data_IF_898625979517
#
_entry.id   IF_898625979517
#
_cell.length_a   1.000
_cell.length_b   1.000
_cell.length_c   1.000
_cell.angle_alpha   90.00
_cell.angle_beta   90.00
_cell.angle_gamma   90.00
#
_symmetry.space_group_name_H-M   'P 1'
#
loop_
_entity.id
_entity.type
_entity.pdbx_description
1 polymer ?
#
# COMPACT_ATOMS: atom_id res chain seq x y z
N UNK A 1 -29.07 12.31 -0.59
CA UNK A 1 -28.30 11.53 0.41
C UNK A 1 -28.83 13.06 1.79
N UNK A 2 -28.96 12.31 2.59
CA UNK A 2 -29.66 13.21 3.51
C UNK A 2 -27.89 14.26 3.89
N UNK A 3 -28.31 15.38 3.38
CA UNK A 3 -27.24 16.22 4.10
C UNK A 3 -26.78 16.14 5.59
N UNK A 4 -25.83 15.71 6.08
CA UNK A 4 -25.59 15.33 7.06
C UNK A 4 -25.23 13.64 7.63
N UNK A 5 -25.23 12.93 6.72
CA UNK A 5 -25.46 11.64 6.75
C UNK A 5 -24.05 10.87 6.14
N UNK A 6 -22.99 10.39 6.93
CA UNK A 6 -21.80 9.67 6.21
C UNK A 6 -22.30 9.15 5.41
N UNK A 7 -21.56 8.57 3.86
CA UNK A 7 -21.61 7.74 2.97
C UNK A 7 -20.75 6.88 3.60
N UNK A 8 -21.58 5.79 3.15
CA UNK A 8 -20.68 4.23 3.06
C UNK A 8 -19.20 4.39 2.79
N UNK A 9 -18.52 3.41 2.29
CA UNK A 9 -17.16 3.38 2.04
C UNK A 9 -17.71 3.26 0.44
N UNK A 10 -18.37 2.25 0.05
CA UNK A 10 -19.12 1.71 -1.56
C UNK A 10 -19.70 3.11 -1.71
N UNK A 11 -20.26 3.86 -1.17
CA UNK A 11 -21.15 5.37 -1.82
C UNK A 11 -19.68 5.96 -1.68
N UNK A 12 -18.73 6.58 -0.94
CA UNK A 12 -17.61 7.13 -1.13
C UNK A 12 -16.87 7.18 -2.07
N UNK A 13 -16.24 5.70 -2.67
CA UNK A 13 -15.59 5.34 -3.80
C UNK A 13 -16.35 5.29 -4.98
N UNK A 14 -17.87 5.68 -5.07
CA UNK A 14 -18.57 5.99 -6.55
C UNK A 14 -18.66 7.50 -6.29
N UNK A 15 -18.61 8.46 -5.17
CA UNK A 15 -18.66 9.79 -5.33
C UNK A 15 -17.37 10.11 -5.92
N UNK A 16 -16.57 9.59 -5.27
CA UNK A 16 -14.93 10.00 -5.91
C UNK A 16 -14.85 9.76 -7.47
N UNK A 17 -15.28 8.50 -7.92
CA UNK A 17 -15.28 8.24 -9.51
C UNK A 17 -15.86 9.05 -10.34
N UNK A 18 -17.66 9.68 -9.96
CA UNK A 18 -18.41 10.05 -10.66
C UNK A 18 -17.38 11.59 -10.72
N UNK A 19 -17.16 11.89 -9.30
CA UNK A 19 -16.34 13.56 -9.87
C UNK A 19 -15.36 13.75 -10.53
N UNK A 20 -14.45 12.16 -10.67
CA UNK A 20 -13.10 13.18 -11.97
C UNK A 20 -14.23 12.61 -13.22
N UNK A 21 -15.22 11.25 -13.15
CA UNK A 21 -15.41 11.51 -14.68
C UNK A 21 -16.44 12.33 -15.55
N UNK A 22 -17.24 12.96 -14.29
CA UNK A 22 -17.41 14.33 -14.85
C UNK A 22 -17.05 15.74 -15.35
N UNK A 23 -15.22 15.25 -15.53
CA UNK A 23 -14.49 16.08 -16.09
C UNK A 23 -13.62 15.16 -17.04
N UNK A 24 -14.23 14.25 -17.41
CA UNK A 24 -13.73 13.23 -18.55
C UNK A 24 -14.94 13.28 -19.99
N UNK A 25 -13.85 12.75 -21.08
CA UNK A 25 -14.95 12.29 -21.91
C UNK A 25 -15.14 11.08 -22.16
N UNK A 26 -15.99 10.51 -21.61
CA UNK A 26 -16.68 8.83 -21.76
C UNK A 26 -18.07 8.39 -22.42
N UNK A 27 -18.32 7.65 -23.06
CA UNK A 27 -19.00 7.42 -23.29
C UNK A 27 -19.91 6.94 -22.40
N UNK A 28 -21.03 6.93 -22.45
CA UNK A 28 -22.07 6.57 -21.26
C UNK A 28 -21.63 4.90 -20.54
N UNK A 29 -21.96 4.04 -22.03
CA UNK A 29 -21.32 2.80 -21.54
C UNK A 29 -19.82 2.05 -20.87
N UNK A 30 -19.33 3.00 -21.36
CA UNK A 30 -17.62 2.73 -21.31
C UNK A 30 -17.59 3.47 -19.73
N UNK A 31 -17.79 4.96 -19.55
CA UNK A 31 -18.58 4.81 -17.67
C UNK A 31 -19.03 3.60 -17.07
N UNK A 32 -19.80 3.16 -17.70
CA UNK A 32 -20.58 2.08 -16.39
C UNK A 32 -19.56 0.95 -16.53
N UNK A 33 -19.05 0.64 -17.84
CA UNK A 33 -18.07 -0.46 -17.86
C UNK A 33 -16.53 -0.48 -16.90
N UNK A 34 -16.30 0.69 -16.58
CA UNK A 34 -15.38 0.87 -15.70
C UNK A 34 -15.94 1.16 -14.16
N UNK A 35 -17.38 1.50 -14.14
CA UNK A 35 -17.96 1.62 -12.82
C UNK A 35 -17.84 0.14 -11.84
N UNK A 36 -18.46 -0.61 -12.92
CA UNK A 36 -18.95 -1.83 -12.02
C UNK A 36 -18.01 -2.98 -12.27
N UNK A 37 -18.30 -3.54 -11.09
CA UNK A 37 -17.32 -5.33 -10.98
C UNK A 37 -17.98 -6.31 -12.18
N UNK A 38 -17.15 -6.71 -12.51
CA UNK A 38 -17.37 -7.79 -13.83
C UNK A 38 -17.89 -8.78 -13.25
N UNK A 39 -17.76 -9.43 -11.69
CA UNK A 39 -18.25 -10.43 -11.40
C UNK A 39 -17.61 -10.70 -9.92
N UNK A 40 -18.67 -11.27 -8.98
CA UNK A 40 -18.33 -11.47 -7.99
C UNK A 40 -19.06 -12.58 -7.32
N UNK A 41 -18.30 -13.41 -6.81
CA UNK A 41 -18.55 -14.30 -5.47
C UNK A 41 -19.18 -14.52 -4.56
N UNK A 42 -19.82 -15.41 -4.17
CA UNK A 42 -19.90 -15.64 -2.94
C UNK A 42 -20.15 -16.77 -2.27
N UNK A 43 -18.55 -17.55 -1.65
CA UNK A 43 -18.62 -19.14 -1.54
C UNK A 43 -18.96 -19.20 -0.50
N UNK A 44 -19.70 -20.31 0.27
CA UNK A 44 -20.06 -20.92 1.56
C UNK A 44 -19.50 -22.27 1.70
N UNK A 45 -18.83 -22.87 2.41
CA UNK A 45 -18.58 -23.79 2.51
C UNK A 45 -18.71 -24.38 4.61
N UNK A 46 -18.02 -25.85 4.34
CA UNK A 46 -17.79 -26.11 5.98
C UNK A 46 -16.39 -26.48 6.21
N UNK A 47 -16.20 -26.60 7.21
CA UNK A 47 -14.91 -27.12 8.08
C UNK A 47 -15.37 -27.40 9.27
N UNK A 48 -14.83 -29.37 9.21
CA UNK A 48 -14.89 -29.95 10.37
C UNK A 48 -13.91 -29.09 11.84
N UNK A 49 -14.50 -28.37 12.92
CA UNK A 49 -13.99 -27.74 13.73
C UNK A 49 -14.20 -28.05 15.09
N UNK A 50 -13.55 -28.32 16.08
CA UNK A 50 -14.45 -29.07 17.29
C UNK A 50 -15.31 -29.83 17.46
N UNK A 51 -15.18 -31.14 16.73
CA UNK A 51 -16.45 -31.78 16.93
C UNK A 51 -17.23 -32.04 15.91
N UNK A 52 -17.88 -30.30 16.02
CA UNK A 52 -18.73 -30.09 14.54
C UNK A 52 -18.57 -29.53 12.87
N UNK A 53 -19.48 -29.50 12.44
CA UNK A 53 -19.26 -28.66 11.16
C UNK A 53 -19.22 -26.95 11.29
N UNK A 54 -19.01 -26.51 11.29
CA UNK A 54 -18.62 -25.12 11.31
C UNK A 54 -18.79 -24.41 9.59
N UNK A 55 -19.94 -23.14 9.48
CA UNK A 55 -19.98 -23.20 7.93
C UNK A 55 -19.88 -21.83 8.08
N UNK A 56 -18.74 -21.13 6.78
CA UNK A 56 -17.91 -20.06 6.65
C UNK A 56 -18.95 -19.21 5.31
N UNK A 57 -18.77 -17.78 5.21
CA UNK A 57 -19.16 -17.33 4.09
C UNK A 57 -18.13 -16.54 3.43
N UNK A 58 -17.44 -16.26 2.43
CA UNK A 58 -16.04 -15.62 1.98
C UNK A 58 -16.80 -15.22 0.58
N UNK A 59 -16.24 -14.09 0.20
CA UNK A 59 -16.39 -13.11 -1.55
C UNK A 59 -15.29 -13.62 -2.06
N UNK A 60 -14.89 -13.65 -3.63
CA UNK A 60 -14.27 -13.03 -4.28
C UNK A 60 -14.49 -11.77 -5.45
N UNK A 61 -14.14 -10.77 -5.13
CA UNK A 61 -14.90 -10.11 -6.78
C UNK A 61 -13.85 -9.62 -7.42
N UNK A 62 -14.26 -9.65 -8.81
CA UNK A 62 -13.20 -8.90 -9.40
C UNK A 62 -14.00 -7.71 -10.36
N UNK A 63 -13.18 -6.83 -10.16
CA UNK A 63 -13.39 -5.28 -10.40
C UNK A 63 -13.40 -5.28 -12.72
N UNK A 64 -12.47 -5.30 -12.43
CA UNK A 64 -11.94 -4.80 -13.95
C UNK A 64 -10.57 -5.82 -14.49
N UNK A 65 -10.80 -6.50 -15.79
CA UNK A 65 -10.11 -7.28 -16.20
C UNK A 65 -9.34 -6.43 -17.42
N UNK A 66 -9.29 -5.20 -17.29
CA UNK A 66 -8.58 -4.51 -18.66
C UNK A 66 -7.34 -4.69 -18.65
N UNK A 67 -6.47 -5.60 -17.79
CA UNK A 67 -5.20 -5.97 -17.71
C UNK A 67 -5.48 -7.27 -16.92
N UNK A 68 -4.42 -8.33 -17.18
CA UNK A 68 -4.47 -9.93 -16.63
C UNK A 68 -3.06 -9.55 -15.59
N UNK A 69 -2.92 -10.57 -14.74
CA UNK A 69 -3.82 -11.37 -14.04
C UNK A 69 -4.90 -9.95 -13.23
N UNK A 70 -6.26 -10.04 -12.54
CA UNK A 70 -6.53 -9.32 -11.71
C UNK A 70 -6.04 -9.55 -9.84
N UNK A 71 -5.69 -8.44 -9.36
CA UNK A 71 -5.02 -8.27 -8.45
C UNK A 71 -5.53 -7.70 -7.31
N UNK A 72 -5.67 -8.43 -5.13
CA UNK A 72 -6.38 -7.92 -4.91
C UNK A 72 -6.13 -8.71 -3.28
N UNK A 73 -6.36 -8.50 -2.11
CA UNK A 73 -6.05 -9.43 -0.98
C UNK A 73 -7.40 -9.96 -0.60
N UNK A 74 -7.01 -10.81 0.11
CA UNK A 74 -8.10 -11.75 0.84
C UNK A 74 -8.16 -10.75 2.43
N UNK A 75 -9.04 -10.48 2.63
CA UNK A 75 -9.68 -9.89 4.47
C UNK A 75 -10.35 -10.69 4.95
N UNK A 76 -9.58 -10.98 6.48
CA UNK A 76 -10.43 -11.94 6.89
C UNK A 76 -10.75 -10.63 8.31
N UNK A 77 -12.25 -10.60 8.59
CA UNK A 77 -12.76 -9.65 9.13
C UNK A 77 -14.39 -10.27 9.62
N UNK A 78 -14.60 -9.93 10.35
CA UNK A 78 -16.23 -10.21 10.82
C UNK A 78 -16.96 -9.28 10.11
N UNK A 79 -17.12 -8.25 9.79
CA UNK A 79 -17.43 -7.07 9.01
C UNK A 79 -17.55 -7.37 7.09
N UNK A 80 -16.50 -8.14 6.64
CA UNK A 80 -16.53 -8.47 5.51
C UNK A 80 -18.32 -8.50 4.91
N UNK A 81 -18.34 -7.87 3.89
CA UNK A 81 -19.61 -7.83 3.00
C UNK A 81 -19.31 -8.06 1.78
N UNK A 82 -19.88 -8.06 0.74
CA UNK A 82 -19.89 -7.77 -0.61
C UNK A 82 -19.60 -6.74 -0.77
N UNK A 83 -20.35 -5.61 -0.57
CA UNK A 83 -20.34 -4.09 -0.81
C UNK A 83 -19.10 -3.71 -0.59
N UNK A 84 -18.24 -3.79 0.76
CA UNK A 84 -17.23 -3.82 0.69
C UNK A 84 -15.93 -4.25 -0.23
N UNK A 85 -15.78 -5.92 -0.53
CA UNK A 85 -15.30 -6.40 -1.15
C UNK A 85 -15.17 -5.55 -2.85
N UNK A 86 -16.31 -5.53 -3.66
CA UNK A 86 -17.07 -4.97 -4.46
C UNK A 86 -16.05 -3.49 -4.66
N UNK A 87 -16.34 -2.60 -3.27
CA UNK A 87 -15.53 -1.33 -3.26
C UNK A 87 -14.28 -1.23 -3.16
N UNK A 88 -13.39 -2.17 -2.80
CA UNK A 88 -12.21 -2.19 -2.51
C UNK A 88 -11.23 -2.93 -3.68
N UNK A 89 -12.51 -3.60 -4.61
CA UNK A 89 -11.54 -4.30 -5.88
C UNK A 89 -11.50 -3.25 -6.52
N UNK A 90 -12.35 -2.35 -6.90
CA UNK A 90 -12.25 -1.06 -7.50
C UNK A 90 -11.25 -0.40 -7.50
N UNK A 91 -11.06 0.15 -6.11
CA UNK A 91 -9.65 0.52 -5.64
C UNK A 91 -8.65 0.05 -6.33
N UNK A 92 -8.63 -1.28 -6.04
CA UNK A 92 -7.35 -2.44 -6.61
C UNK A 92 -7.00 -1.75 -8.09
N UNK A 93 -8.27 -2.17 -8.83
CA UNK A 93 -8.15 -1.37 -10.48
C UNK A 93 -7.56 0.07 -10.68
N UNK A 94 -8.19 0.69 -9.68
CA UNK A 94 -7.67 2.37 -9.99
C UNK A 94 -6.36 2.40 -9.71
N UNK A 95 -6.16 1.72 -8.66
CA UNK A 95 -4.43 2.04 -8.03
C UNK A 95 -3.27 1.38 -8.73
N UNK A 96 -3.83 -0.22 -9.40
CA UNK A 96 -2.80 -1.22 -10.65
C UNK A 96 -2.46 0.11 -11.59
N UNK A 97 -4.03 0.83 -11.86
CA UNK A 97 -3.41 1.60 -13.48
C UNK A 97 -2.52 2.40 -13.23
N UNK A 98 -2.74 3.32 -11.70
CA UNK A 98 -2.19 4.21 -11.32
C UNK A 98 -0.52 4.43 -11.11
N UNK A 99 -0.38 3.13 -10.80
CA UNK A 99 0.79 2.84 -10.73
C UNK A 99 1.87 2.00 -12.18
N UNK A 100 0.83 2.39 -12.64
CA UNK A 100 1.23 0.75 -13.92
C UNK A 100 1.57 -0.33 -13.73
N UNK A 101 1.15 -1.01 -12.70
CA UNK A 101 1.29 -2.27 -12.50
C UNK A 101 0.40 -3.02 -13.40
N UNK A 102 0.93 -3.97 -14.28
CA UNK A 102 0.21 -4.47 -15.00
C UNK A 102 -1.17 -5.63 -14.71
N UNK A 103 -2.02 -4.94 -13.82
CA UNK A 103 -2.96 -5.67 -13.01
C UNK A 103 -4.33 -5.39 -13.30
N UNK A 104 -5.52 -6.28 -13.73
CA UNK A 104 -6.34 -5.75 -13.23
C UNK A 104 -6.97 -5.67 -11.69
N UNK A 105 -8.38 -5.23 -11.20
CA UNK A 105 -8.59 -5.36 -9.90
C UNK A 105 -9.42 -6.20 -9.42
N UNK A 106 -9.05 -7.10 -8.61
CA UNK A 106 -10.24 -7.77 -7.56
C UNK A 106 -9.78 -7.66 -5.97
N UNK A 107 -10.80 -8.46 -5.18
CA UNK A 107 -10.56 -8.36 -3.95
C UNK A 107 -11.34 -9.39 -3.28
N UNK A 108 -10.89 -9.97 -2.32
CA UNK A 108 -11.65 -10.46 -1.58
C UNK A 108 -11.51 -10.65 0.53
N UNK A 109 -12.49 -11.49 0.60
CA UNK A 109 -12.70 -11.34 2.48
C UNK A 109 -13.11 -12.85 2.74
N UNK A 110 -13.37 -12.97 3.78
CA UNK A 110 -14.13 -14.42 4.93
C UNK A 110 -14.27 -13.81 5.80
N UNK A 111 -15.71 -14.07 6.39
CA UNK A 111 -16.42 -13.17 7.47
C UNK A 111 -16.29 -14.38 8.67
N UNK A 112 -14.82 -13.90 9.58
CA UNK A 112 -14.49 -14.67 10.80
C UNK A 112 -13.81 -13.30 11.12
N UNK A 113 -13.56 -13.57 12.65
CA UNK A 113 -12.48 -13.03 13.46
C UNK A 113 -11.45 -13.63 13.79
N UNK A 114 -10.03 -14.14 13.00
CA UNK A 114 -8.93 -14.65 12.75
C UNK A 114 -8.82 -15.21 14.37
N UNK A 115 -9.01 -14.16 15.74
CA UNK A 115 -8.55 -13.83 16.89
C UNK A 115 -9.09 -15.80 17.38
N UNK A 116 -10.61 -15.86 17.44
CA UNK A 116 -11.66 -16.93 17.44
C UNK A 116 -11.18 -17.93 16.86
N UNK A 117 -9.89 -17.99 16.66
CA UNK A 117 -9.26 -19.15 15.49
C UNK A 117 -8.04 -19.63 16.30
N UNK A 118 -7.46 -20.89 16.64
CA UNK A 118 -5.96 -21.32 16.61
C UNK A 118 -5.38 -21.21 15.19
N UNK A 119 -4.07 -21.57 15.32
CA UNK A 119 -3.25 -21.47 14.13
C UNK A 119 -3.86 -22.92 13.30
N UNK A 120 -4.21 -24.08 13.44
CA UNK A 120 -4.46 -25.41 13.29
C UNK A 120 -5.84 -25.32 12.18
N UNK A 121 -6.53 -24.48 13.38
CA UNK A 121 -8.17 -24.13 12.66
C UNK A 121 -8.06 -23.10 11.88
N UNK A 122 -6.99 -22.06 11.65
CA UNK A 122 -7.25 -21.03 10.97
C UNK A 122 -6.81 -22.08 9.20
N UNK A 123 -5.93 -22.49 9.65
CA UNK A 123 -5.08 -22.90 8.56
C UNK A 123 -5.82 -23.92 7.69
N UNK A 124 -6.62 -24.80 8.20
CA UNK A 124 -8.35 -25.63 7.65
C UNK A 124 -9.22 -25.24 7.36
N UNK A 125 -9.58 -23.63 7.85
CA UNK A 125 -10.32 -22.82 7.13
C UNK A 125 -9.61 -22.59 5.83
N UNK A 126 -8.69 -21.36 6.18
CA UNK A 126 -7.82 -20.96 4.99
C UNK A 126 -7.74 -21.83 3.71
N UNK A 127 -7.34 -23.55 3.85
CA UNK A 127 -7.12 -23.70 2.79
C UNK A 127 -8.29 -24.86 2.00
N UNK A 128 -9.56 -24.47 3.26
CA UNK A 128 -10.77 -24.87 2.60
C UNK A 128 -11.39 -23.70 1.51
N UNK A 129 -11.43 -22.37 1.81
CA UNK A 129 -11.57 -21.43 1.55
C UNK A 129 -10.74 -21.37 -0.22
N UNK A 130 -9.16 -21.48 0.30
CA UNK A 130 -8.57 -21.46 -1.23
C UNK A 130 -9.03 -22.75 -1.85
N UNK A 131 -9.32 -23.78 -1.72
CA UNK A 131 -10.42 -24.77 -2.61
C UNK A 131 -11.27 -24.59 -3.19
N UNK A 132 -12.09 -23.34 -2.70
CA UNK A 132 -13.42 -23.07 -3.31
C UNK A 132 -13.47 -22.17 -4.20
N UNK A 133 -11.73 -21.49 -4.17
CA UNK A 133 -11.73 -20.47 -4.97
C UNK A 133 -10.81 -20.98 -6.38
N UNK A 134 -10.15 -21.64 -6.20
CA UNK A 134 -8.87 -22.67 -6.85
C UNK A 134 -9.28 -22.93 -8.23
N UNK A 135 -11.00 -23.60 -7.75
CA UNK A 135 -11.92 -24.56 -8.56
C UNK A 135 -12.43 -24.01 -9.44
N UNK A 136 -12.41 -22.25 -9.08
CA UNK A 136 -13.22 -21.34 -10.12
C UNK A 136 -12.16 -20.83 -10.82
N UNK A 137 -10.99 -20.83 -10.64
CA UNK A 137 -9.89 -19.58 -11.10
C UNK A 137 -10.05 -18.40 -10.22
N UNK A 138 -10.70 -18.36 -9.19
CA UNK A 138 -10.73 -17.19 -8.71
C UNK A 138 -9.25 -17.56 -7.67
N UNK A 139 -8.55 -18.12 -7.84
CA UNK A 139 -6.98 -18.30 -7.43
C UNK A 139 -6.08 -18.91 -8.59
N UNK A 140 -5.60 -18.50 -9.20
CA UNK A 140 -5.02 -18.49 -10.39
C UNK A 140 -3.62 -17.30 -10.69
N UNK A 141 -1.84 -17.97 -11.16
CA UNK A 141 -1.43 -17.51 -11.53
C UNK A 141 -1.50 -16.13 -12.75
N UNK A 142 -2.27 -16.89 -13.75
CA UNK A 142 -2.86 -15.81 -14.85
C UNK A 142 -3.81 -15.21 -14.86
N UNK A 143 -5.02 -15.69 -14.22
CA UNK A 143 -5.50 -14.93 -14.16
C UNK A 143 -6.50 -14.42 -12.74
N UNK A 144 -6.26 -14.34 -11.59
CA UNK A 144 -6.37 -13.67 -10.07
C UNK A 144 -5.53 -13.68 -9.13
N UNK A 145 -4.73 -13.54 -9.10
CA UNK A 145 -3.15 -13.36 -8.00
C UNK A 145 -3.93 -12.65 -6.50
N UNK A 146 -4.30 -13.42 -5.57
CA UNK A 146 -4.60 -12.91 -4.38
C UNK A 146 -2.93 -12.05 -2.89
N UNK A 147 -3.18 -11.91 -2.41
CA UNK A 147 -2.23 -11.05 -1.32
C UNK A 147 -2.82 -10.70 0.15
N UNK A 148 -1.83 -10.95 0.92
CA UNK A 148 -2.57 -10.55 2.41
C UNK A 148 -3.02 -9.00 2.32
N UNK A 149 -4.12 -9.24 3.48
CA UNK A 149 -4.89 -8.28 3.91
C UNK A 149 -4.88 -7.89 5.28
N UNK A 150 -6.20 -6.81 6.31
CA UNK A 150 -6.09 -6.95 7.00
C UNK A 150 -7.00 -8.93 7.79
N UNK A 151 -6.29 -8.87 8.95
CA UNK A 151 -6.35 -10.53 9.48
C UNK A 151 -5.90 -11.94 8.72
N UNK A 152 -4.76 -11.14 7.77
CA UNK A 152 -4.10 -12.39 6.78
C UNK A 152 -2.52 -11.99 6.76
N UNK A 153 -1.62 -13.01 6.62
CA UNK A 153 -0.48 -11.96 6.61
C UNK A 153 0.56 -13.47 5.30
N UNK A 154 2.04 -13.12 5.14
CA UNK A 154 2.78 -14.46 4.70
C UNK A 154 2.08 -15.81 5.26
N UNK A 155 1.94 -16.50 6.42
CA UNK A 155 1.50 -17.67 6.55
C UNK A 155 0.49 -18.13 6.06
N UNK A 156 -0.74 -17.31 5.78
CA UNK A 156 -2.24 -17.62 4.95
C UNK A 156 -1.48 -17.77 3.34
N UNK A 157 -0.52 -16.83 3.24
CA UNK A 157 -0.69 -16.76 1.82
C UNK A 157 0.16 -18.41 1.29
N UNK A 158 1.16 -19.10 2.28
CA UNK A 158 1.89 -20.19 2.37
C UNK A 158 0.81 -21.11 2.13
N UNK A 159 -0.12 -21.10 3.27
CA UNK A 159 -1.13 -22.01 2.88
C UNK A 159 -1.61 -22.04 1.40
N UNK A 160 -2.12 -20.84 0.75
CA UNK A 160 -2.97 -20.58 -0.19
C UNK A 160 -2.55 -21.20 -1.67
N UNK A 161 -0.56 -20.92 -1.13
CA UNK A 161 0.04 -21.30 -2.68
C UNK A 161 0.47 -22.87 -2.39
N UNK A 162 0.40 -23.16 -1.09
CA UNK A 162 0.64 -25.00 -0.87
C UNK A 162 -0.62 -25.84 -1.34
N UNK A 163 -2.30 -25.15 -1.14
CA UNK A 163 -2.77 -25.47 -1.53
C UNK A 163 -3.38 -25.56 -3.23
N UNK A 164 -2.84 -24.53 -3.69
CA UNK A 164 -2.45 -24.43 -5.20
C UNK A 164 -2.05 -25.07 -5.94
N UNK A 165 -0.60 -25.71 -5.07
CA UNK A 165 0.22 -26.58 -5.74
C UNK A 165 0.06 -28.23 -5.69
N UNK A 166 -0.87 -28.36 -4.64
CA UNK A 166 -1.71 -29.84 -4.46
C UNK A 166 -2.86 -30.17 -5.37
N UNK A 167 -3.39 -28.58 -5.97
CA UNK A 167 -4.42 -28.81 -6.84
C UNK A 167 -4.04 -28.92 -7.94
N UNK A 168 -2.85 -28.38 -8.10
CA UNK A 168 -2.88 -28.25 -10.10
C UNK A 168 -0.95 -28.75 -10.09
N UNK A 169 -0.62 -29.66 -9.54
CA UNK A 169 1.11 -30.52 -9.49
C UNK A 169 1.54 -30.04 -11.01
N UNK A 170 1.15 -29.97 -12.15
CA UNK A 170 1.40 -29.66 -13.54
C UNK A 170 1.97 -28.52 -14.04
N UNK A 171 1.36 -27.70 -12.74
CA UNK A 171 1.55 -25.81 -13.34
C UNK A 171 2.81 -25.36 -12.97
N UNK A 172 4.11 -24.94 -13.51
CA UNK A 172 5.32 -24.81 -13.16
C UNK A 172 4.91 -23.06 -12.58
N UNK A 173 4.81 -22.39 -12.82
CA UNK A 173 3.56 -20.97 -12.36
C UNK A 173 3.24 -20.77 -11.27
N UNK A 174 2.72 -22.02 -9.99
CA UNK A 174 1.95 -22.11 -9.36
C UNK A 174 2.16 -21.44 -7.94
N UNK A 175 3.44 -21.11 -7.91
CA UNK A 175 4.27 -20.27 -6.95
C UNK A 175 3.71 -19.00 -7.05
N UNK A 176 3.75 -18.09 -8.30
CA UNK A 176 2.99 -17.18 -8.58
C UNK A 176 1.65 -16.98 -8.61
N UNK A 177 0.99 -17.95 -7.97
CA UNK A 177 -0.38 -17.70 -8.04
C UNK A 177 -0.96 -16.87 -6.48
N UNK A 178 -0.30 -16.44 -5.48
CA UNK A 178 -0.92 -15.78 -4.56
C UNK A 178 0.88 -14.29 -4.10
N UNK A 179 0.84 -13.36 -3.80
CA UNK A 179 1.91 -12.43 -3.20
C UNK A 179 1.88 -12.44 -1.81
N UNK A 180 3.23 -11.88 -1.24
CA UNK A 180 3.08 -12.18 -0.05
C UNK A 180 3.36 -13.13 0.83
N UNK A 181 3.54 -13.99 0.22
CA UNK A 181 4.54 -15.33 0.57
C UNK A 181 5.65 -14.89 1.65
N UNK A 182 6.26 -15.94 2.30
CA UNK A 182 7.50 -15.54 3.46
C UNK A 182 8.06 -15.86 2.17
N UNK A 183 9.83 -15.48 2.38
CA UNK A 183 10.72 -15.46 1.99
C UNK A 183 11.29 -17.00 1.43
N UNK A 184 11.58 -17.93 2.13
CA UNK A 184 11.65 -19.35 2.22
C UNK A 184 10.53 -20.00 0.99
N UNK A 185 9.32 -19.51 0.76
CA UNK A 185 8.12 -20.16 0.01
C UNK A 185 7.65 -19.22 -1.23
N UNK A 186 8.85 -18.56 -1.55
CA UNK A 186 8.94 -17.65 -2.97
C UNK A 186 8.85 -16.00 -2.61
N UNK A 187 8.69 -15.30 -1.63
CA UNK A 187 8.66 -14.22 -1.19
C UNK A 187 9.68 -13.47 -1.53
N UNK A 188 9.21 -11.91 -1.49
CA UNK A 188 10.53 -11.12 -2.18
C UNK A 188 10.65 -9.79 -1.18
N UNK A 189 12.27 -9.73 -1.00
CA UNK A 189 12.44 -9.10 0.19
C UNK A 189 12.36 -7.66 0.10
N UNK A 190 12.32 -6.88 0.86
CA UNK A 190 11.30 -5.29 0.79
C UNK A 190 9.77 -5.61 1.12
N UNK A 191 9.18 -6.78 0.83
CA UNK A 191 7.43 -6.52 0.83
C UNK A 191 6.75 -6.30 1.97
N UNK A 192 7.26 -6.15 3.29
CA UNK A 192 7.26 -6.32 4.56
C UNK A 192 6.81 -4.47 4.60
N UNK A 193 8.06 -3.92 4.11
CA UNK A 193 8.38 -2.46 4.63
C UNK A 193 7.59 -1.49 3.44
N UNK A 194 6.97 -2.37 2.25
CA UNK A 194 6.83 -1.56 0.89
C UNK A 194 6.12 -0.87 1.02
N UNK A 195 4.84 -0.59 1.86
CA UNK A 195 3.65 0.08 1.97
C UNK A 195 4.40 1.26 2.67
N UNK A 196 4.32 1.36 3.97
CA UNK A 196 5.14 2.29 4.91
C UNK A 196 6.51 3.26 3.59
N UNK A 197 7.43 2.33 3.23
CA UNK A 197 8.60 2.99 2.26
C UNK A 197 7.60 3.62 0.98
N UNK A 198 6.60 3.83 0.46
CA UNK A 198 5.69 3.77 -0.71
C UNK A 198 5.21 4.91 0.17
N UNK A 199 4.52 5.36 1.56
CA UNK A 199 4.29 6.59 1.90
C UNK A 199 5.53 7.78 1.78
N UNK A 200 6.75 7.09 2.32
CA UNK A 200 7.96 7.75 2.44
C UNK A 200 8.46 8.39 0.79
N UNK A 201 8.28 7.77 0.16
CA UNK A 201 8.51 7.89 -1.61
C UNK A 201 7.27 9.11 -1.86
N UNK A 202 6.12 8.73 -1.59
CA UNK A 202 4.77 9.81 -2.25
C UNK A 202 4.84 11.10 -1.41
N UNK A 203 5.86 11.24 0.25
CA UNK A 203 6.37 12.12 0.61
C UNK A 203 7.64 13.01 -0.05
N UNK A 204 8.24 12.52 -0.21
CA UNK A 204 9.70 12.40 -1.64
C UNK A 204 9.13 13.06 -2.31
N UNK A 205 8.37 12.64 -3.19
CA UNK A 205 7.52 13.44 -4.93
C UNK A 205 7.31 14.49 -4.18
N UNK A 206 5.96 14.31 -3.50
CA UNK A 206 5.26 16.00 -3.04
C UNK A 206 6.48 17.04 -2.58
N UNK A 207 7.19 16.63 -1.62
CA UNK A 207 8.23 17.60 -1.25
C UNK A 207 9.08 17.82 -2.33
N UNK A 208 9.27 17.44 -3.46
CA UNK A 208 10.25 18.08 -4.77
C UNK A 208 9.01 19.07 -5.62
N UNK A 209 7.49 18.81 -5.30
CA UNK A 209 7.13 19.85 -5.81
C UNK A 209 6.17 21.14 -5.39
N UNK A 210 7.36 22.09 -5.58
CA UNK A 210 6.84 23.65 -5.65
C UNK A 210 5.40 23.62 -5.79
N UNK A 211 4.90 23.50 -6.69
CA UNK A 211 3.28 24.27 -6.44
C UNK A 211 2.30 23.40 -5.59
N UNK A 212 2.59 22.27 -5.07
CA UNK A 212 1.80 21.42 -4.39
C UNK A 212 2.30 22.03 -2.89
N UNK A 213 3.63 22.24 -2.54
CA UNK A 213 3.83 22.52 -1.21
C UNK A 213 3.25 24.56 -1.36
N UNK A 214 3.50 25.10 -1.90
CA UNK A 214 2.59 26.38 -2.07
C UNK A 214 1.62 26.00 -1.63
N UNK A 215 0.39 25.03 -2.63
CA UNK A 215 -1.16 25.12 -1.73
C UNK A 215 -1.37 24.70 -0.41
N UNK A 216 0.32 23.70 -0.36
CA UNK A 216 0.01 22.93 1.19
C UNK A 216 -0.05 24.05 2.63
N UNK A 217 0.59 24.92 1.82
CA UNK A 217 1.41 26.38 2.39
C UNK A 217 2.60 26.10 3.44
N UNK A 218 3.17 24.72 2.95
CA UNK A 218 4.61 24.00 3.50
C UNK A 218 5.76 24.58 2.80
N UNK A 219 6.77 24.46 3.34
CA UNK A 219 7.96 25.45 2.64
C UNK A 219 9.07 24.07 3.45
N UNK A 220 10.27 24.37 2.35
CA UNK A 220 11.65 23.30 2.68
C UNK A 220 11.36 21.92 2.55
N UNK A 221 12.14 21.20 3.32
CA UNK A 221 12.76 20.08 2.83
C UNK A 221 11.77 18.95 3.93
N UNK A 222 11.82 17.72 4.02
CA UNK A 222 11.19 17.17 5.16
C UNK A 222 12.11 16.87 6.94
N UNK A 223 13.07 17.31 7.09
CA UNK A 223 13.74 17.38 7.75
C UNK A 223 13.02 18.55 8.82
N UNK A 224 13.19 18.04 10.27
CA UNK A 224 12.26 19.17 11.35
C UNK A 224 10.88 18.79 10.74
N UNK A 225 10.03 18.35 10.17
CA UNK A 225 8.53 18.79 9.80
C UNK A 225 7.94 17.50 11.32
N UNK A 226 7.25 17.55 11.60
CA UNK A 226 5.83 17.10 12.60
C UNK A 226 5.55 16.75 11.90
N UNK A 227 4.91 15.50 12.57
CA UNK A 227 4.33 14.21 11.49
C UNK A 227 3.47 13.46 13.14
N UNK A 228 2.19 13.31 12.40
CA UNK A 228 1.45 12.36 13.17
C UNK A 228 1.07 10.83 13.02
N UNK A 229 1.05 9.91 13.45
CA UNK A 229 1.11 8.96 12.80
C UNK A 229 0.01 8.04 13.70
N UNK A 230 -1.36 7.67 12.98
CA UNK A 230 -2.64 7.05 13.63
C UNK A 230 -2.28 5.43 13.07
N UNK A 231 -1.77 4.62 13.94
CA UNK A 231 -1.77 3.27 13.69
C UNK A 231 -0.25 2.88 13.63
N UNK A 232 0.31 1.91 14.88
CA UNK A 232 1.70 1.53 14.28
C UNK A 232 1.48 0.23 13.75
N UNK A 233 1.02 -0.67 13.48
CA UNK A 233 1.22 -1.63 12.26
C UNK A 233 2.28 -1.46 11.38
N UNK A 234 2.35 -2.46 10.44
CA UNK A 234 2.92 -2.45 9.33
C UNK A 234 3.31 -1.51 8.53
N UNK A 235 2.32 -0.82 8.32
CA UNK A 235 2.57 0.26 7.39
C UNK A 235 2.74 1.45 8.00
N UNK A 236 2.09 2.04 8.90
CA UNK A 236 2.31 3.52 10.12
C UNK A 236 3.87 3.04 10.60
N UNK A 237 4.15 2.21 11.27
CA UNK A 237 5.48 1.68 11.69
C UNK A 237 6.58 1.69 10.98
N UNK A 238 6.58 1.07 9.51
CA UNK A 238 7.64 1.56 8.34
C UNK A 238 7.76 2.48 7.96
N UNK A 239 6.67 3.73 8.02
CA UNK A 239 6.48 5.01 7.87
C UNK A 239 7.18 5.96 8.47
N UNK A 240 6.40 5.76 9.67
CA UNK A 240 7.27 6.53 10.59
C UNK A 240 8.65 6.05 11.08
N UNK A 241 8.96 5.50 11.33
CA UNK A 241 10.49 4.65 11.37
C UNK A 241 11.41 5.14 10.00
N UNK A 242 11.15 5.23 8.67
CA UNK A 242 12.11 5.94 7.75
C UNK A 242 11.63 7.51 7.76
N UNK A 243 10.63 8.05 7.85
CA UNK A 243 10.85 9.65 8.29
C UNK A 243 11.07 9.94 9.21
N UNK A 244 11.59 9.10 9.99
CA UNK A 244 12.53 9.44 11.50
C UNK A 244 13.72 9.46 11.26
N UNK A 245 14.25 8.17 11.09
CA UNK A 245 15.53 7.93 10.74
C UNK A 245 16.19 8.28 9.68
N UNK A 246 15.53 8.53 8.29
CA UNK A 246 15.88 8.33 6.60
C UNK A 246 15.56 10.25 6.23
N UNK A 247 14.69 10.54 7.11
CA UNK A 247 14.41 12.32 6.62
C UNK A 247 14.50 13.04 7.87
N UNK A 248 14.85 12.80 8.83
CA UNK A 248 14.85 13.54 9.92
C UNK A 248 13.68 14.50 10.36
N UNK A 249 12.32 13.81 10.02
CA UNK A 249 11.24 14.46 10.86
C UNK A 249 10.82 13.91 12.13
N UNK A 250 10.39 14.69 12.76
CA UNK A 250 10.02 14.32 14.09
C UNK A 250 8.33 13.56 14.21
N UNK A 251 8.34 12.37 15.02
CA UNK A 251 7.54 12.09 14.73
C UNK A 251 6.31 12.60 15.99
N UNK A 252 6.09 13.68 16.29
CA UNK A 252 5.53 14.09 17.62
C UNK A 252 3.93 13.25 18.07
N UNK A 253 3.72 12.52 17.28
CA UNK A 253 2.67 11.74 17.84
C UNK A 253 2.13 10.36 17.50
N UNK A 254 2.12 9.56 18.07
CA UNK A 254 1.69 8.10 17.68
C UNK A 254 0.22 7.63 18.60
N UNK A 255 -0.85 7.62 17.42
CA UNK A 255 -2.11 7.51 17.78
C UNK A 255 -2.41 5.34 17.62
N UNK A 256 -3.02 4.75 18.87
CA UNK A 256 -2.92 3.48 18.57
C UNK A 256 -4.42 3.40 19.41
N UNK A 257 -5.16 1.77 19.27
CA UNK A 257 -7.05 1.82 19.24
C UNK A 257 -7.23 2.50 20.80
N UNK A 258 -6.23 2.33 21.61
CA UNK A 258 -5.94 2.30 23.35
C UNK A 258 -5.69 3.74 23.82
N UNK A 259 -5.08 4.47 23.11
CA UNK A 259 -4.36 6.01 23.50
C UNK A 259 -3.59 6.17 22.54
N UNK A 260 -3.02 7.49 22.70
CA UNK A 260 -1.95 8.36 22.19
C UNK A 260 -0.53 8.33 22.45
N UNK A 261 0.36 7.98 22.63
CA UNK A 261 1.58 9.03 23.19
C UNK A 261 2.14 10.23 22.18
N UNK A 262 2.80 11.19 22.82
CA UNK A 262 2.85 12.58 21.97
C UNK A 262 4.23 13.51 23.06
N UNK A 263 4.75 13.63 22.30
CA UNK A 263 6.09 14.71 22.36
C UNK A 263 6.69 15.39 21.54
N UNK A 264 6.82 16.89 21.23
CA UNK A 264 7.39 17.37 20.54
C UNK A 264 8.81 18.07 20.07
N UNK A 265 9.55 16.83 20.80
CA UNK A 265 10.59 16.79 20.73
C UNK A 265 11.02 15.58 19.29
N UNK A 266 10.06 14.99 19.26
CA UNK A 266 9.84 13.63 18.50
C UNK A 266 9.86 12.39 19.18
N UNK A 267 9.37 11.44 18.98
CA UNK A 267 9.02 10.20 19.53
C UNK A 267 10.10 8.89 19.09
N UNK A 268 10.96 8.40 19.98
CA UNK A 268 11.74 7.16 19.19
C UNK A 268 9.94 6.04 18.73
N UNK A 269 10.59 5.65 17.23
CA UNK A 269 9.60 4.86 16.91
C UNK A 269 10.30 3.84 17.09
N UNK A 270 11.12 2.97 17.07
CA UNK A 270 11.34 1.92 17.26
C UNK A 270 11.11 1.36 18.63
N UNK A 271 11.37 2.31 19.93
CA UNK A 271 11.44 2.00 21.55
C UNK A 271 9.86 1.80 21.09
N UNK A 272 8.82 2.87 20.71
CA UNK A 272 7.69 2.55 21.04
C UNK A 272 6.95 1.17 20.33
N UNK A 273 7.33 0.89 18.98
CA UNK A 273 7.30 -0.27 18.41
C UNK A 273 7.50 -1.87 19.27
N UNK A 274 8.66 -1.54 19.87
CA UNK A 274 8.97 -2.59 20.54
C UNK A 274 8.56 -3.01 21.76
N UNK A 275 7.90 -1.90 22.77
CA UNK A 275 6.84 -1.58 23.69
C UNK A 275 5.49 -2.05 23.46
N UNK A 276 5.09 -1.93 22.23
CA UNK A 276 3.92 -2.42 22.00
C UNK A 276 4.17 -3.97 21.51
N UNK A 277 4.91 -4.52 21.03
CA UNK A 277 5.49 -5.52 20.70
C UNK A 277 5.78 -6.35 22.01
N UNK A 278 5.77 -6.03 23.16
CA UNK A 278 5.91 -6.93 24.34
C UNK A 278 4.84 -7.02 25.11
N UNK A 279 4.14 -5.26 25.38
CA UNK A 279 2.78 -5.46 26.07
C UNK A 279 1.61 -5.59 25.43
N UNK A 280 1.35 -5.57 24.19
CA UNK A 280 0.26 -5.55 23.49
C UNK A 280 -0.51 -4.42 23.41
N UNK A 281 -0.18 -3.41 23.72
CA UNK A 281 -0.72 -1.95 24.21
C UNK A 281 0.52 -0.70 24.33
N UNK A 282 0.25 0.20 24.04
CA UNK A 282 0.78 1.76 23.75
C UNK A 282 0.67 2.10 25.58
N UNK A 283 -0.52 1.52 26.36
CA UNK A 283 -0.13 2.45 27.40
C UNK A 283 1.08 2.06 28.29
N UNK A 284 1.01 2.98 29.60
CA UNK A 284 2.01 2.26 30.42
C UNK A 284 3.44 2.56 29.95
N UNK A 285 3.88 3.33 28.41
CA UNK A 285 5.18 3.52 28.07
C UNK A 285 5.90 4.44 28.64
N UNK A 286 7.22 4.67 28.81
CA UNK A 286 7.69 5.69 30.32
C UNK A 286 7.98 6.66 29.60
N UNK A 287 8.32 6.96 28.59
CA UNK A 287 9.03 8.20 27.87
C UNK A 287 8.80 8.88 27.52
N UNK A 288 6.91 8.73 27.25
CA UNK A 288 6.20 9.73 26.85
C UNK A 288 4.93 9.55 27.37
N UNK A 289 4.22 11.13 27.84
CA UNK A 289 2.47 11.27 28.35
C UNK A 289 2.10 10.72 27.64
N UNK A 290 0.06 9.49 27.59
CA UNK A 290 -0.34 8.92 27.38
C UNK A 290 -1.84 10.09 27.10
N UNK A 291 -2.15 9.93 26.35
CA UNK A 291 -3.40 10.87 26.04
C UNK A 291 -4.43 8.97 25.76
N UNK A 292 -5.40 9.24 26.64
CA UNK A 292 -6.25 7.91 26.68
C UNK A 292 -7.67 8.12 25.56
N UNK A 293 -7.96 9.69 25.32
CA UNK A 293 -8.94 9.98 24.20
C UNK A 293 -8.03 10.01 23.17
N UNK A 294 -7.04 8.48 22.27
CA UNK A 294 -6.17 8.61 21.28
C UNK A 294 -6.58 9.76 20.13
N UNK A 295 -7.80 10.04 19.34
CA UNK A 295 -8.69 10.28 18.66
C UNK A 295 -8.83 11.90 18.38
N UNK A 296 -8.35 12.80 19.64
CA UNK A 296 -8.18 14.09 19.99
C UNK A 296 -6.69 14.01 18.89
N UNK A 297 -6.01 13.56 18.92
CA UNK A 297 -4.49 13.96 17.97
C UNK A 297 -4.57 13.93 17.16
N UNK A 298 -5.37 13.63 16.32
CA UNK A 298 -5.92 13.68 14.44
C UNK A 298 -6.19 14.71 14.32
N UNK A 299 -6.28 15.93 15.50
CA UNK A 299 -7.05 16.98 15.69
C UNK A 299 -5.41 18.42 16.02
N UNK A 300 -4.68 17.12 16.08
CA UNK A 300 -3.21 17.73 17.02
C UNK A 300 -2.59 18.94 15.67
N UNK A 301 -1.53 20.06 15.95
CA UNK A 301 -1.28 21.12 15.50
C UNK A 301 0.54 20.22 15.26
N UNK A 302 0.11 19.79 13.41
CA UNK A 302 1.34 18.91 12.91
C UNK A 302 1.52 19.30 11.39
N UNK A 303 2.54 19.43 10.93
CA UNK A 303 2.54 19.33 9.42
C UNK A 303 2.44 18.56 8.52
N UNK A 304 2.06 17.00 8.94
CA UNK A 304 1.59 15.84 8.29
C UNK A 304 1.10 15.13 9.19
N UNK A 305 -0.03 14.90 8.75
CA UNK A 305 -1.14 13.59 9.06
C UNK A 305 -0.90 12.53 8.33
N UNK A 306 -0.80 11.52 9.00
CA UNK A 306 -0.73 9.97 8.47
C UNK A 306 -1.20 8.99 8.69
N UNK A 307 -2.90 9.19 8.31
CA UNK A 307 -3.54 7.70 9.40
C UNK A 307 -3.60 6.68 8.38
N UNK A 308 -2.88 5.81 9.34
CA UNK A 308 -2.17 4.20 8.95
C UNK A 308 -3.28 3.08 9.19
N UNK A 309 -4.54 3.17 10.03
CA UNK A 309 -4.98 2.20 10.65
C UNK A 309 -6.51 1.38 10.01
N UNK A 310 -7.13 2.48 9.88
CA UNK A 310 -8.23 2.15 9.87
C UNK A 310 -9.15 3.13 8.80
N UNK A 311 -10.10 2.68 7.76
CA UNK A 311 -11.38 3.67 7.14
C UNK A 311 -11.64 4.23 8.28
N UNK A 312 -12.41 6.10 6.86
CA UNK A 312 -13.09 6.72 7.96
C UNK A 312 -12.87 7.09 9.64
N UNK A 313 -11.62 7.49 9.76
CA UNK A 313 -11.04 7.98 10.59
C UNK A 313 -11.17 9.00 11.00
N UNK A 314 -11.10 10.04 9.64
CA UNK A 314 -11.45 11.29 9.44
C UNK A 314 -12.64 11.77 8.62
N UNK A 315 -13.85 12.04 9.33
CA UNK A 315 -15.50 12.02 8.95
C UNK A 315 -16.10 13.33 9.48
N UNK A 316 -17.14 13.52 9.21
CA UNK A 316 -17.58 15.07 9.25
C UNK A 316 -17.70 15.62 10.59
N UNK A 317 -17.31 14.64 11.69
CA UNK A 317 -17.48 15.00 12.91
C UNK A 317 -16.09 15.81 13.53
N UNK A 318 -15.06 15.54 13.15
CA UNK A 318 -13.57 16.16 13.07
C UNK A 318 -12.94 16.34 12.01
N UNK A 319 -13.52 16.20 10.40
CA UNK A 319 -12.66 17.44 9.39
C UNK A 319 -12.03 18.42 9.82
N UNK A 320 -13.74 19.01 10.09
CA UNK A 320 -13.67 20.97 10.38
C UNK A 320 -12.28 20.97 12.00
N UNK A 321 -12.17 20.03 12.61
CA UNK A 321 -10.54 20.55 13.09
C UNK A 321 -9.35 20.21 13.42
N UNK A 322 -9.48 19.34 11.96
CA UNK A 322 -8.32 18.98 11.52
C UNK A 322 -7.36 19.84 11.12
N UNK A 323 -6.08 19.94 11.71
CA UNK A 323 -5.42 21.30 11.60
C UNK A 323 -4.16 20.89 10.90
N UNK A 324 -3.59 19.68 10.34
CA UNK A 324 -2.99 19.48 9.92
C UNK A 324 -2.96 20.20 7.81
N UNK A 325 -1.71 20.68 7.20
CA UNK A 325 -1.79 21.19 6.08
C UNK A 325 -1.77 20.35 5.11
N UNK A 326 -1.14 19.18 5.15
CA UNK A 326 -0.94 17.53 4.65
C UNK A 326 -1.44 16.12 4.89
N UNK A 327 -2.46 15.82 4.54
CA UNK A 327 -2.99 14.57 4.82
C UNK A 327 -1.79 13.43 3.98
N UNK A 328 -1.49 12.31 4.16
CA UNK A 328 -1.12 10.95 3.93
C UNK A 328 -1.71 10.21 4.07
N UNK A 329 -2.61 9.48 3.08
CA UNK A 329 -3.75 8.21 3.68
C UNK A 329 -2.56 6.60 3.44
N UNK A 330 -2.65 6.43 4.19
CA UNK A 330 -1.56 5.06 4.52
C UNK A 330 -2.50 3.95 4.44
N UNK A 331 -3.50 4.29 5.34
CA UNK A 331 -5.11 3.16 5.35
C UNK A 331 -5.81 3.09 3.83
N UNK A 332 -6.90 2.54 3.77
CA UNK A 332 -7.20 2.65 2.55
C UNK A 332 -9.09 3.47 3.04
N UNK A 333 -9.30 4.38 2.51
CA UNK A 333 -9.93 5.26 2.55
C UNK A 333 -10.17 5.84 4.14
N UNK A 334 -9.17 6.36 4.63
CA UNK A 334 -8.72 7.02 6.29
C UNK A 334 -10.26 8.07 6.21
N UNK A 335 -9.86 8.86 5.02
CA UNK A 335 -10.53 10.21 5.10
C UNK A 335 -12.48 9.93 4.32
N UNK A 336 -13.15 10.09 4.86
CA UNK A 336 -14.53 9.97 3.86
C UNK A 336 -14.59 10.84 3.10
N UNK A 337 -15.75 10.79 1.90
CA UNK A 337 -16.38 11.87 0.78
C UNK A 337 -16.67 13.10 1.54
N UNK A 338 -17.62 12.89 2.87
CA UNK A 338 -18.11 14.31 3.25
C UNK A 338 -16.76 15.06 3.87
N UNK A 339 -16.01 14.70 4.60
CA UNK A 339 -14.29 14.93 4.83
C UNK A 339 -13.82 15.53 4.20
N UNK A 340 -13.70 15.17 3.15
CA UNK A 340 -13.13 15.38 1.96
C UNK A 340 -13.14 16.65 1.54
N UNK A 341 -14.40 16.86 1.48
CA UNK A 341 -15.17 18.41 0.95
C UNK A 341 -14.53 19.26 1.96
N UNK A 342 -14.85 19.09 2.74
CA UNK A 342 -14.27 19.73 4.29
C UNK A 342 -13.16 20.28 4.39
N UNK A 343 -12.32 19.46 4.13
CA UNK A 343 -10.69 19.87 4.33
C UNK A 343 -10.63 20.38 2.73
N UNK A 344 -10.59 20.07 1.75
CA UNK A 344 -10.51 20.66 0.53
C UNK A 344 -10.92 22.30 0.64
N UNK A 345 -12.40 22.77 1.01
CA UNK A 345 -12.71 23.76 1.29
C UNK A 345 -11.54 24.78 2.57
N UNK A 346 -11.24 24.26 3.23
CA UNK A 346 -9.82 24.47 4.23
C UNK A 346 -8.49 24.59 3.67
N UNK A 347 -8.54 24.66 2.54
CA UNK A 347 -7.24 24.31 1.45
C UNK A 347 -6.19 23.26 2.01
N UNK A 348 -6.98 22.15 3.18
CA UNK A 348 -5.84 20.62 2.97
C UNK A 348 -4.92 20.17 1.71
N UNK A 349 -4.53 19.85 1.56
CA UNK A 349 -3.63 18.73 0.45
C UNK A 349 -3.78 17.51 1.10
N UNK A 350 -4.24 16.21 0.36
CA UNK A 350 -4.36 14.98 0.74
C UNK A 350 -3.60 14.39 -0.51
N UNK A 351 -2.68 13.25 -0.09
CA UNK A 351 -2.12 12.38 -0.88
C UNK A 351 -2.92 11.28 -0.33
N UNK A 352 -3.72 10.53 -1.75
CA UNK A 352 -4.85 10.01 -2.04
C UNK A 352 -4.55 8.30 -1.68
N UNK A 353 -5.21 7.29 -0.80
CA UNK A 353 -4.52 6.56 -0.68
C UNK A 353 -4.27 5.16 -1.42
N UNK A 354 -5.06 5.22 -2.92
CA UNK A 354 -4.61 4.70 -4.10
C UNK A 354 -3.38 5.14 -4.75
N UNK A 355 -2.17 6.02 -4.07
CA UNK A 355 -1.23 6.55 -4.58
C UNK A 355 -0.38 6.40 -3.41
N UNK A 356 -0.68 6.77 -2.00
CA UNK A 356 0.21 6.85 -0.90
C UNK A 356 0.74 5.40 -0.80
N UNK A 357 -0.79 4.70 -0.39
CA UNK A 357 -0.47 2.81 -0.06
C UNK A 357 0.14 2.06 -1.53
N UNK A 358 0.02 2.39 -2.13
CA UNK A 358 0.30 1.36 -3.48
C UNK A 358 1.88 0.82 -3.77
N UNK A 359 2.77 1.11 -2.70
CA UNK A 359 3.92 0.48 -2.84
C UNK A 359 3.97 -1.04 -2.52
N UNK A 360 2.65 -1.29 -1.75
CA UNK A 360 2.29 -2.77 -1.79
C UNK A 360 2.02 -3.34 -2.75
N UNK A 361 0.97 -2.88 -3.57
CA UNK A 361 1.00 -3.56 -4.87
C UNK A 361 1.91 -3.63 -5.96
N UNK A 362 2.76 -2.65 -5.89
CA UNK A 362 3.98 -2.31 -6.40
C UNK A 362 5.06 -3.68 -6.48
N UNK A 363 5.68 -3.64 -5.15
CA UNK A 363 6.04 -4.78 -4.82
C UNK A 363 5.95 -6.41 -4.63
N UNK A 364 4.08 -6.52 -4.40
CA UNK A 364 3.96 -7.33 -4.80
C UNK A 364 4.05 -7.94 -6.45
N UNK A 365 3.82 -6.78 -7.13
CA UNK A 365 4.14 -7.01 -9.01
C UNK A 365 5.38 -7.80 -8.82
N UNK A 366 6.81 -7.00 -8.22
CA UNK A 366 7.72 -7.53 -8.61
C UNK A 366 7.81 -8.82 -7.92
N UNK A 367 7.27 -9.81 -6.71
CA UNK A 367 7.58 -11.00 -5.94
C UNK A 367 6.70 -11.64 -7.45
N UNK A 368 5.85 -11.48 -8.01
CA UNK A 368 4.62 -12.24 -9.33
C UNK A 368 5.97 -12.23 -10.17
N UNK A 369 6.78 -11.20 -10.89
CA UNK A 369 7.53 -10.94 -11.43
C UNK A 369 8.47 -11.95 -11.97
N UNK A 370 8.96 -11.88 -10.77
CA UNK A 370 10.21 -13.00 -9.85
C UNK A 370 9.90 -14.54 -9.60
N UNK A 371 8.73 -15.01 -9.54
CA UNK A 371 8.20 -16.13 -9.19
C UNK A 371 7.58 -16.76 -10.69
N UNK A 372 7.17 -15.92 -12.10
CA UNK A 372 6.71 -16.47 -13.04
C UNK A 372 8.43 -16.58 -13.99
N UNK A 373 9.24 -15.74 -13.66
CA UNK A 373 10.74 -16.07 -14.49
C UNK A 373 11.55 -17.04 -13.99
N UNK A 374 11.52 -17.46 -12.68
CA UNK A 374 12.24 -18.61 -11.93
C UNK A 374 13.26 -18.32 -11.74
N UNK A 375 14.03 -16.93 -11.58
CA UNK A 375 15.21 -16.36 -11.83
C UNK A 375 15.47 -15.39 -10.21
N UNK A 376 16.18 -15.27 -9.61
CA UNK A 376 16.05 -14.50 -8.56
C UNK A 376 16.98 -12.74 -8.96
N UNK A 377 16.28 -12.03 -8.53
CA UNK A 377 16.88 -10.46 -8.58
C UNK A 377 17.84 -10.42 -8.45
N UNK A 378 18.60 -9.90 -9.16
CA UNK A 378 20.10 -9.10 -9.58
C UNK A 378 21.19 -10.04 -9.21
N UNK A 379 20.71 -11.74 -8.91
CA UNK A 379 21.83 -12.72 -9.21
C UNK A 379 22.73 -12.67 -10.31
N UNK A 380 22.52 -12.63 -11.46
CA UNK A 380 22.97 -12.82 -12.57
C UNK A 380 23.74 -11.12 -12.81
N UNK A 381 23.83 -10.32 -12.50
CA UNK A 381 24.09 -9.30 -12.59
C UNK A 381 25.27 -8.62 -11.73
N UNK A 382 24.59 -9.04 -10.90
CA UNK A 382 25.47 -8.38 -9.83
C UNK A 382 27.06 -8.74 -8.88
N UNK A 383 27.89 -10.04 -9.48
CA UNK A 383 29.10 -10.66 -9.95
C UNK A 383 29.16 -9.71 -10.65
N UNK A 384 28.66 -9.51 -12.06
CA UNK A 384 29.67 -8.60 -13.46
C UNK A 384 29.45 -7.15 -12.90
N UNK A 385 28.85 -6.32 -12.03
CA UNK A 385 28.47 -5.31 -11.91
C UNK A 385 29.50 -5.07 -10.42
N UNK A 386 29.79 -5.84 -9.52
CA UNK A 386 31.03 -6.22 -8.19
C UNK A 386 32.33 -6.38 -9.36
N UNK A 387 32.55 -7.00 -10.18
CA UNK A 387 33.44 -6.88 -11.47
C UNK A 387 34.13 -5.59 -11.67
N UNK A 388 32.87 -5.03 -12.41
CA UNK A 388 33.39 -3.96 -13.01
C UNK A 388 33.85 -2.66 -11.85
N UNK A 389 33.15 -3.10 -11.03
CA UNK A 389 33.34 -1.83 -9.69
C UNK A 389 34.82 -1.93 -8.97
N UNK A 390 35.17 -3.51 -9.28
CA UNK A 390 36.71 -3.42 -8.56
C UNK A 390 37.56 -3.09 -9.80
N UNK A 391 37.42 -3.73 -11.10
CA UNK A 391 38.17 -3.01 -12.12
C UNK A 391 38.50 -1.27 -12.17
N UNK A 392 37.17 -1.00 -11.92
CA UNK A 392 37.46 1.12 -12.08
C UNK A 392 37.86 1.54 -10.06
N UNK A 393 37.67 0.88 -9.21
CA UNK A 393 38.88 0.95 -8.10
C UNK A 393 39.73 0.79 -7.97
N UNK A 394 40.59 -0.51 -8.63
CA UNK A 394 42.19 -0.51 -8.95
C UNK A 394 42.63 0.10 -10.01
N UNK A 395 41.83 0.70 -11.06
CA UNK A 395 42.83 1.43 -11.99
C UNK A 395 42.65 3.50 -11.21
N UNK A 396 41.65 3.61 -10.62
CA UNK A 396 41.60 4.90 -9.41
C UNK A 396 43.00 4.64 -9.02
N UNK A 397 43.25 3.80 -7.93
CA UNK A 397 44.34 3.51 -7.30
C UNK A 397 45.62 3.22 -7.75
N UNK A 398 46.01 2.62 -8.93
CA UNK A 398 47.06 2.80 -9.45
C UNK A 398 47.26 3.85 -10.16
N UNK A 399 46.33 4.87 -10.80
CA UNK A 399 46.19 6.70 -11.50
C UNK A 399 46.89 7.62 -9.81
N UNK A 400 46.72 7.09 -8.41
CA UNK A 400 46.59 7.51 -7.25
C UNK A 400 48.32 7.47 -7.10
N UNK A 401 48.39 6.07 -7.48
CA UNK A 401 50.44 6.06 -6.82
C UNK A 401 51.20 6.55 -7.99
N UNK A 402 50.19 6.40 -9.08
CA UNK A 402 51.42 7.06 -10.57
C UNK A 402 51.67 8.26 -10.46
N UNK A 403 50.15 9.23 -9.52
CA UNK A 403 50.62 10.57 -9.25
C UNK A 403 51.02 11.12 -8.77
N UNK A 404 51.73 10.26 -7.72
CA UNK A 404 52.79 10.77 -6.18
C UNK A 404 51.86 11.28 -5.30
N UNK A 405 50.05 11.33 -5.78
CA UNK A 405 49.73 11.63 -4.18
C UNK A 405 49.23 11.14 -3.17
N UNK A 406 49.22 9.86 -3.83
CA UNK A 406 48.70 8.56 -3.07
C UNK A 406 47.81 8.90 -1.79
N UNK A 407 46.10 9.33 -2.36
CA UNK A 407 45.60 9.21 -1.86
C UNK A 407 45.00 7.55 -1.77
N UNK A 408 43.66 7.34 -1.21
CA UNK A 408 43.06 6.11 -1.02
C UNK A 408 41.83 6.48 -1.08
N UNK A 409 40.95 5.60 -1.14
CA UNK A 409 39.30 5.56 -1.29
C UNK A 409 39.32 4.66 0.05
N UNK A 410 38.52 5.53 0.87
CA UNK A 410 37.66 4.98 2.38
C UNK A 410 37.47 3.43 2.02
N UNK A 411 37.71 2.89 3.31
CA UNK A 411 37.45 1.40 3.30
C UNK A 411 35.54 1.14 3.20
N UNK A 412 35.30 1.91 4.21
CA UNK A 412 33.39 2.61 3.50
C UNK A 412 33.20 2.80 2.42
N UNK A 413 33.71 3.51 1.94
CA UNK A 413 33.18 4.14 0.21
C UNK A 413 33.70 2.61 -0.54
N UNK A 414 34.54 1.91 -0.45
CA UNK A 414 35.00 0.80 -1.17
C UNK A 414 33.68 -0.54 -1.09
N UNK A 415 33.76 -0.69 0.10
CA UNK A 415 32.80 -1.73 0.57
C UNK A 415 31.51 -1.79 0.20
N UNK A 416 30.83 -0.03 0.03
CA UNK A 416 29.62 0.15 -0.54
C UNK A 416 29.84 0.63 -2.30
N UNK A 417 30.62 0.72 -2.72
CA UNK A 417 30.82 0.96 -4.11
C UNK A 417 31.17 -0.61 -4.38
N UNK A 418 31.73 -1.50 -3.96
CA UNK A 418 32.50 -2.79 -4.76
C UNK A 418 30.55 -3.46 -4.34
N UNK A 419 30.01 -3.49 -3.91
CA UNK A 419 28.72 -4.28 -3.38
C UNK A 419 27.76 -4.19 -5.04
N UNK A 420 27.81 -4.71 -5.46
CA UNK A 420 26.94 -4.98 -6.24
C UNK A 420 25.27 -5.17 -5.88
N UNK A 421 24.12 -4.56 -6.21
CA UNK A 421 22.52 -4.44 -5.90
C UNK A 421 21.98 -5.82 -5.53
N UNK A 422 21.87 -6.19 -4.49
CA UNK A 422 21.00 -7.32 -4.08
C UNK A 422 19.41 -6.88 -4.47
N UNK A 423 18.79 -8.43 -4.00
CA UNK A 423 16.84 -8.09 -4.30
C UNK A 423 16.63 -7.17 -3.38
N UNK A 424 16.64 -6.55 -2.81
CA UNK A 424 15.90 -5.73 -1.40
C UNK A 424 16.66 -3.86 -2.35
N UNK A 425 17.57 -3.92 -2.45
CA UNK A 425 18.16 -2.51 -3.17
C UNK A 425 17.14 -2.09 -4.71
N UNK A 426 17.12 -3.14 -5.40
CA UNK A 426 16.68 -4.01 -6.52
C UNK A 426 14.75 -2.85 -6.23
N UNK A 427 14.13 -3.71 -5.82
CA UNK A 427 13.08 -3.72 -5.15
C UNK A 427 12.94 -2.34 -4.82
N UNK A 428 13.68 -1.62 -3.68
CA UNK A 428 13.64 -0.36 -3.19
C UNK A 428 14.01 0.68 -4.50
N UNK A 429 14.44 0.17 -5.26
CA UNK A 429 14.94 1.11 -6.79
C UNK A 429 13.77 1.13 -7.65
N UNK A 430 13.31 -0.37 -7.79
CA UNK A 430 12.36 0.07 -8.63
C UNK A 430 10.57 0.76 -8.29
N UNK A 431 10.68 0.35 -6.84
CA UNK A 431 9.56 1.09 -6.14
C UNK A 431 9.39 2.67 -5.62
N UNK A 432 10.61 3.15 -6.04
CA UNK A 432 10.88 4.30 -5.59
C UNK A 432 10.69 5.21 -7.51
N UNK A 433 11.08 4.82 -8.08
CA UNK A 433 10.79 5.06 -9.78
C UNK A 433 9.31 4.71 -9.89
N UNK A 434 8.73 3.99 -9.77
CA UNK A 434 7.10 3.83 -9.68
C UNK A 434 6.39 4.64 -8.90
N UNK A 435 6.75 5.09 -7.54
CA UNK A 435 5.95 5.97 -7.35
C UNK A 435 6.40 7.55 -7.67
N UNK A 436 7.91 7.77 -8.13
CA UNK A 436 7.80 9.15 -8.42
C UNK A 436 7.04 9.32 -10.21
N UNK A 437 7.32 8.50 -11.16
CA UNK A 437 6.44 8.33 -11.76
C UNK A 437 5.22 8.86 -11.87
N UNK A 438 4.43 7.53 -11.16
CA UNK A 438 2.43 7.97 -10.72
C UNK A 438 2.88 9.23 -9.97
N UNK A 439 3.70 10.00 -8.93
CA UNK A 439 3.00 11.34 -8.75
C UNK A 439 3.19 12.20 -9.83
N UNK A 440 4.63 12.17 -10.27
CA UNK A 440 4.70 13.18 -11.59
C UNK A 440 3.16 12.87 -12.64
N UNK A 441 2.91 12.01 -12.66
CA UNK A 441 1.35 12.07 -13.30
C UNK A 441 -0.17 12.72 -13.40
N UNK A 442 0.43 12.47 -11.95
CA UNK A 442 -0.84 12.95 -10.88
C UNK A 442 -0.43 14.72 -11.04
N UNK A 443 0.72 14.99 -10.45
CA UNK A 443 1.22 16.38 -10.73
C UNK A 443 0.82 17.31 -11.87
N UNK A 444 1.25 16.79 -13.08
CA UNK A 444 0.92 17.32 -14.32
C UNK A 444 -0.78 17.16 -14.49
N UNK A 445 -1.66 16.58 -13.97
CA UNK A 445 -3.15 16.61 -14.40
C UNK A 445 -3.34 17.85 -13.29
N UNK A 446 -2.78 17.44 -12.00
CA UNK A 446 -3.35 18.93 -10.86
C UNK A 446 -3.02 20.50 -11.11
N UNK A 447 -1.71 20.10 -12.06
CA UNK A 447 -1.32 21.79 -12.42
C UNK A 447 -1.62 22.45 -13.80
N UNK A 448 -1.87 21.60 -14.59
CA UNK A 448 -2.74 21.40 -15.93
C UNK A 448 -3.59 22.15 -15.82
N UNK A 449 -4.87 22.02 -15.34
CA UNK A 449 -6.68 21.92 -15.45
C UNK A 449 -6.38 22.53 -14.46
N UNK A 450 -7.30 23.82 -14.43
CA UNK A 450 -7.77 24.87 -13.68
C UNK A 450 -9.06 24.11 -12.70
N UNK A 451 -9.86 22.99 -13.66
CA UNK A 451 -11.08 22.30 -12.98
C UNK A 451 -10.92 20.68 -12.36
N UNK A 452 -9.25 20.85 -11.94
CA UNK A 452 -9.24 19.63 -11.05
C UNK A 452 -8.03 20.59 -10.21
N UNK A 453 -9.31 20.31 -8.85
CA UNK A 453 -9.12 21.82 -7.89
C UNK A 453 -8.03 20.65 -6.51
N UNK A 454 -7.85 18.87 -6.99
CA UNK A 454 -7.09 18.22 -5.86
C UNK A 454 -6.64 16.76 -6.76
N UNK A 455 -5.17 16.64 -5.56
CA UNK A 455 -4.35 15.08 -5.94
C UNK A 455 -5.50 14.13 -6.28
N UNK A 456 -6.46 13.80 -5.67
CA UNK A 456 -7.79 12.54 -5.58
C UNK A 456 -7.77 12.48 -6.24
N UNK A 457 -8.84 13.69 -7.22
CA UNK A 457 -9.39 13.75 -8.21
C UNK A 457 -8.37 13.58 -9.36
N UNK A 458 -7.11 14.01 -9.49
CA UNK A 458 -5.86 14.24 -10.31
C UNK A 458 -5.68 12.54 -10.77
N UNK A 459 -5.64 11.96 -9.10
CA UNK A 459 -5.01 10.34 -9.30
C UNK A 459 -6.12 9.37 -10.19
N UNK A 460 -7.92 9.46 -9.93
CA UNK A 460 -8.70 8.89 -10.10
C UNK A 460 -9.05 9.60 -11.65
N UNK A 461 -8.68 10.61 -12.36
CA UNK A 461 -8.57 10.99 -13.78
C UNK A 461 -7.31 9.97 -14.76
N UNK A 462 -6.40 10.25 -13.97
CA UNK A 462 -5.62 9.68 -14.47
C UNK A 462 -5.64 7.81 -14.30
N UNK A 463 -6.03 7.36 -13.76
CA UNK A 463 -6.41 5.80 -13.05
C UNK A 463 -7.20 5.34 -14.49
N UNK A 464 -8.57 6.24 -14.56
CA UNK A 464 -9.46 6.24 -15.20
C UNK A 464 -9.17 6.19 -16.65
N UNK A 465 -8.90 7.24 -17.07
CA UNK A 465 -7.86 7.34 -18.27
C UNK A 465 -7.18 6.18 -18.55
N UNK A 466 -6.26 5.48 -18.46
CA UNK A 466 -5.15 4.16 -18.77
C UNK A 466 -6.09 3.38 -18.51
N UNK A 467 -7.58 2.87 -17.76
CA UNK A 467 -8.42 1.76 -18.24
C UNK A 467 -9.17 2.08 -19.37
N UNK A 468 -9.75 3.31 -19.21
CA UNK A 468 -10.71 3.43 -20.73
C UNK A 468 -9.87 3.16 -21.79
N UNK A 469 -8.77 3.79 -21.88
CA UNK A 469 -7.63 3.54 -23.17
C UNK A 469 -7.22 2.24 -23.33
N UNK A 470 -7.11 1.33 -21.86
CA UNK A 470 -7.19 -0.36 -22.43
C UNK A 470 -8.60 -1.10 -22.55
N UNK A 471 -9.69 -0.67 -22.20
CA UNK A 471 -10.75 -1.03 -22.77
C UNK A 471 -10.80 -0.56 -24.39
N UNK A 472 -11.04 0.68 -24.91
CA UNK A 472 -10.84 1.35 -25.78
C UNK A 472 -9.87 0.28 -26.81
N UNK A 473 -8.73 -0.16 -26.61
CA UNK A 473 -8.29 -0.92 -27.31
C UNK A 473 -8.13 -2.27 -27.63
N UNK A 474 -9.20 -2.88 -27.11
CA UNK A 474 -9.85 -4.35 -27.12
C UNK A 474 -10.91 -4.10 -27.70
N UNK A 475 -11.57 -3.18 -27.94
CA UNK A 475 -12.70 -2.76 -29.03
C UNK A 475 -13.94 -2.33 -28.30
N UNK A 476 -14.28 -1.68 -27.24
CA UNK A 476 -15.01 -1.35 -26.60
C UNK A 476 -15.16 0.15 -26.42
#
# INVERSE_FOLDING_TARGET
MNPGTEPSFRDSVDIMFNRAVALMDLSPGLEEKIRVCNATYTVRFGVRLRGGIQTFTGYRSVHSEHMEPVKGGIRYSPGVNQNEVEALAALMTYKCALVEAPFGGSKGGLCIDPRDYDEHELELITRRFAYELIKRDMINPAQNVPAPDMGTGEREMAWIADQYKRMNTTDINGVACVTGKPINAGGIHGRTEATGRGVQYALHAFFRDTKGLEKAGLGGELDGKRVVVQGLGNVGYHAAKFLSEEDGCKITAIIERDGALFDDRGLDVEEVHRWISMHGTIKGYPDAPLEEDGAKLLEADCDILIPAALEGVINLTNAHNIKAPLIVEAANGPVTAGADDILRAKGVVIIPDMYANAGGVTVSYFEWVKNLSHIRFGRMQRRNEESRHQLLVDELERLSADSGVGWQLSPNFKDKYLRGAGELELVRSGLYDTMSDAYRSMAEVWHSRDDVEDLRTAAYLVSIGKVAASYRAKGL
#
